data_IF_574139467057
#
_entry.id   IF_574139467057
#
_cell.length_a   1.000
_cell.length_b   1.000
_cell.length_c   1.000
_cell.angle_alpha   90.00
_cell.angle_beta   90.00
_cell.angle_gamma   90.00
#
_symmetry.space_group_name_H-M   'P 1'
#
loop_
_entity.id
_entity.type
_entity.pdbx_description
1 polymer ?
#
# COMPACT_ATOMS: atom_id res chain seq x y z
N UNK A 1 2.82 22.15 5.11
CA UNK A 1 2.63 21.42 4.09
C UNK A 1 3.57 19.94 4.91
N UNK A 2 3.07 19.03 5.02
CA UNK A 2 4.51 18.05 5.17
C UNK A 2 5.27 17.98 4.02
N UNK A 3 6.14 17.70 3.84
CA UNK A 3 7.30 17.19 2.72
C UNK A 3 7.24 15.52 2.78
N UNK A 4 7.57 15.19 1.58
CA UNK A 4 7.14 14.15 0.62
C UNK A 4 8.36 13.22 0.37
N UNK A 5 9.27 13.53 1.17
CA UNK A 5 10.99 13.92 0.35
C UNK A 5 11.40 12.22 -0.35
N UNK A 6 10.72 11.25 0.53
CA UNK A 6 10.83 9.68 0.00
C UNK A 6 10.64 9.70 -1.39
N UNK A 7 9.42 10.02 -1.45
CA UNK A 7 8.51 10.07 -2.90
C UNK A 7 8.79 10.80 -3.38
N UNK A 8 9.07 12.13 -3.41
CA UNK A 8 9.54 12.81 -4.31
C UNK A 8 10.84 12.67 -4.89
N UNK A 9 11.62 11.99 -3.93
CA UNK A 9 13.18 11.69 -4.68
C UNK A 9 12.92 10.02 -5.49
N UNK A 10 11.59 9.22 -5.03
CA UNK A 10 10.99 8.35 -6.38
C UNK A 10 10.53 8.54 -7.13
N UNK A 11 10.00 9.48 -7.47
CA UNK A 11 9.27 9.83 -8.27
C UNK A 11 10.31 10.62 -9.65
N UNK A 12 11.57 11.65 -9.39
CA UNK A 12 12.21 11.74 -9.67
C UNK A 12 13.21 11.20 -10.47
N UNK A 13 13.86 9.76 -9.05
CA UNK A 13 14.51 9.10 -10.10
C UNK A 13 13.91 7.94 -10.90
N UNK A 14 12.42 7.97 -11.10
CA UNK A 14 11.78 7.32 -12.03
C UNK A 14 11.69 7.80 -13.56
N UNK A 15 11.22 9.22 -13.38
CA UNK A 15 11.64 10.29 -14.44
C UNK A 15 12.62 10.21 -15.34
N UNK A 16 13.87 9.96 -13.98
CA UNK A 16 15.20 9.71 -15.23
C UNK A 16 15.30 8.43 -15.53
N UNK A 17 14.89 7.65 -15.11
CA UNK A 17 15.17 6.33 -16.01
C UNK A 17 14.37 5.89 -16.90
N UNK A 18 12.75 6.05 -16.61
CA UNK A 18 11.45 5.64 -17.48
C UNK A 18 11.06 7.11 -17.93
N UNK A 19 10.53 6.75 -19.80
CA UNK A 19 9.63 7.60 -20.31
C UNK A 19 8.38 8.44 -19.56
N UNK A 20 8.10 7.52 -18.95
CA UNK A 20 6.56 7.71 -18.42
C UNK A 20 6.62 6.83 -16.72
N UNK A 21 6.51 7.93 -15.91
CA UNK A 21 6.26 7.44 -14.42
C UNK A 21 4.65 7.69 -14.50
N UNK A 22 4.15 6.09 -13.82
CA UNK A 22 2.81 5.94 -13.14
C UNK A 22 2.84 6.51 -11.36
N UNK A 23 2.05 7.40 -11.16
CA UNK A 23 1.99 7.39 -9.60
C UNK A 23 0.62 6.80 -9.38
N UNK A 24 0.82 5.76 -9.15
CA UNK A 24 -0.70 4.90 -8.35
C UNK A 24 -0.52 5.20 -6.60
N UNK A 25 -1.89 4.71 -6.28
CA UNK A 25 -2.10 4.65 -4.91
C UNK A 25 -3.39 4.91 -4.23
N UNK A 26 -4.22 4.77 -3.27
CA UNK A 26 -5.24 5.09 -3.07
C UNK A 26 -6.22 6.16 -3.17
N UNK A 27 -7.52 6.61 -3.45
CA UNK A 27 -7.89 8.29 -3.34
C UNK A 27 -7.27 8.91 -2.24
N UNK A 28 -7.00 10.09 -2.19
CA UNK A 28 -6.67 11.21 -1.10
C UNK A 28 -5.74 10.71 -0.31
N UNK A 29 -4.93 9.96 -1.26
CA UNK A 29 -3.46 9.73 -0.11
C UNK A 29 -2.17 10.87 -0.85
N UNK A 30 -2.54 11.67 -1.83
CA UNK A 30 -1.95 13.06 -1.93
C UNK A 30 -1.23 13.29 -3.29
N UNK A 31 -1.44 11.84 -3.97
CA UNK A 31 -0.89 11.97 -5.36
C UNK A 31 -0.94 12.89 -6.37
N UNK A 32 -1.85 13.90 -6.44
CA UNK A 32 -2.24 15.43 -6.94
C UNK A 32 -1.27 16.17 -5.94
N UNK A 33 -1.40 16.48 -4.89
CA UNK A 33 -0.52 17.04 -4.24
C UNK A 33 1.06 17.28 -4.48
N UNK A 34 1.74 15.84 -4.48
CA UNK A 34 2.56 15.42 -4.94
C UNK A 34 3.23 15.83 -6.52
N UNK A 35 2.83 15.59 -7.15
CA UNK A 35 2.68 15.84 -8.80
C UNK A 35 2.40 17.47 -9.20
N UNK A 36 1.57 18.02 -8.13
CA UNK A 36 1.89 19.60 -8.57
C UNK A 36 3.38 20.17 -7.66
N UNK A 37 3.46 19.42 -6.40
CA UNK A 37 4.74 20.35 -5.94
C UNK A 37 5.74 19.98 -6.70
N UNK A 38 5.93 18.61 -7.57
CA UNK A 38 6.94 18.22 -8.74
C UNK A 38 6.70 18.92 -9.91
N UNK A 39 5.91 19.30 -10.67
CA UNK A 39 5.82 20.12 -11.47
C UNK A 39 6.11 21.18 -11.02
N UNK A 40 5.70 21.91 -10.45
CA UNK A 40 6.34 23.31 -10.11
C UNK A 40 7.35 23.89 -9.84
N UNK A 41 8.23 22.63 -9.21
CA UNK A 41 9.67 22.66 -8.88
C UNK A 41 10.25 22.46 -10.55
N UNK A 42 9.88 21.43 -11.49
CA UNK A 42 10.25 21.44 -12.82
C UNK A 42 9.25 21.89 -14.27
N UNK A 43 9.09 22.98 -13.97
CA UNK A 43 8.23 23.62 -14.63
C UNK A 43 7.38 23.07 -15.75
N UNK A 44 6.63 21.48 -15.26
CA UNK A 44 5.82 20.73 -15.57
C UNK A 44 5.00 21.34 -16.11
N UNK A 45 4.33 20.88 -17.94
CA UNK A 45 2.89 20.93 -18.15
C UNK A 45 1.91 20.24 -17.61
N UNK A 46 0.88 20.56 -16.73
CA UNK A 46 0.17 19.93 -15.84
C UNK A 46 -1.61 20.04 -16.85
N UNK A 47 -1.80 19.02 -16.98
CA UNK A 47 -3.58 18.66 -17.42
C UNK A 47 -4.25 17.77 -16.55
N UNK A 48 -5.21 18.69 -16.20
CA UNK A 48 -6.56 17.36 -14.97
C UNK A 48 -7.32 17.08 -16.05
N UNK A 49 -7.46 16.03 -16.05
CA UNK A 49 -8.50 15.03 -17.23
C UNK A 49 -9.92 15.25 -16.55
N UNK A 50 -10.23 15.62 -15.32
CA UNK A 50 -11.49 16.22 -14.54
C UNK A 50 -12.01 17.44 -15.38
N UNK A 51 -10.77 18.56 -15.57
CA UNK A 51 -11.28 20.25 -15.63
C UNK A 51 -11.73 19.95 -17.38
N UNK A 52 -13.08 20.33 -17.83
CA UNK A 52 -13.37 20.46 -19.40
C UNK A 52 -12.22 21.19 -19.70
N UNK A 53 -11.84 22.47 -19.15
CA UNK A 53 -11.01 22.97 -19.90
C UNK A 53 -9.54 21.91 -20.87
N UNK A 54 -9.31 21.63 -19.76
CA UNK A 54 -8.42 20.56 -20.19
C UNK A 54 -8.50 19.34 -21.03
N UNK A 55 -9.64 18.70 -20.62
CA UNK A 55 -10.09 17.97 -21.91
C UNK A 55 -10.33 18.92 -23.45
N UNK A 56 -10.94 19.73 -23.52
CA UNK A 56 -10.78 20.82 -24.63
C UNK A 56 -9.76 21.23 -25.26
N UNK A 57 -8.71 21.38 -23.97
CA UNK A 57 -7.04 21.63 -24.95
C UNK A 57 -6.50 20.44 -25.03
N UNK A 58 -6.76 19.06 -24.96
CA UNK A 58 -6.61 17.53 -25.63
C UNK A 58 -8.05 16.73 -26.14
N UNK A 59 -8.43 18.28 -27.08
CA UNK A 59 -9.45 17.37 -28.15
C UNK A 59 -8.72 16.86 -29.38
N UNK A 60 -7.58 17.43 -29.41
CA UNK A 60 -6.26 16.36 -30.39
C UNK A 60 -5.56 16.27 -29.65
N UNK A 61 -5.17 15.40 -28.61
CA UNK A 61 -4.21 15.00 -27.64
C UNK A 61 -2.68 14.46 -28.46
N UNK A 62 -2.85 14.44 -29.16
CA UNK A 62 -1.67 14.14 -30.50
C UNK A 62 -0.92 15.35 -31.10
N UNK A 63 -1.62 16.24 -31.39
CA UNK A 63 -0.74 17.63 -31.91
C UNK A 63 -0.39 18.08 -30.51
N UNK A 64 -1.51 18.24 -29.48
CA UNK A 64 -0.95 18.74 -28.12
C UNK A 64 0.28 18.86 -27.30
N UNK A 65 0.26 17.25 -27.37
CA UNK A 65 1.28 16.57 -26.67
C UNK A 65 2.50 16.35 -27.33
N UNK A 66 2.53 16.49 -28.78
CA UNK A 66 3.47 16.25 -29.74
C UNK A 66 4.52 17.44 -29.81
N UNK A 67 3.62 18.75 -29.39
CA UNK A 67 4.28 20.02 -29.50
C UNK A 67 4.86 20.76 -28.19
N UNK A 68 4.78 19.91 -27.10
CA UNK A 68 5.43 19.96 -25.46
C UNK A 68 6.67 19.06 -25.35
N UNK A 69 7.57 20.30 -24.76
CA UNK A 69 9.08 19.19 -24.61
C UNK A 69 8.97 19.79 -22.85
N UNK A 70 9.95 18.50 -21.91
CA UNK A 70 10.06 18.38 -20.67
C UNK A 70 9.11 17.45 -20.09
N UNK A 71 8.58 18.05 -18.90
CA UNK A 71 8.16 16.94 -18.29
C UNK A 71 6.25 17.58 -18.00
N UNK A 72 5.33 16.62 -18.85
CA UNK A 72 4.11 16.59 -18.89
C UNK A 72 3.43 15.47 -17.83
N UNK A 73 2.27 16.32 -17.05
CA UNK A 73 1.49 15.97 -15.95
C UNK A 73 0.74 15.39 -16.42
N UNK A 74 -0.45 14.13 -16.62
CA UNK A 74 -1.74 13.50 -16.38
C UNK A 74 -2.39 12.97 -15.73
N UNK A 75 -2.91 13.77 -14.99
CA UNK A 75 -3.69 13.55 -14.02
C UNK A 75 -5.42 13.23 -13.70
N UNK A 76 -5.68 12.15 -13.11
CA UNK A 76 -6.58 11.16 -13.03
C UNK A 76 -6.81 10.59 -14.75
N UNK A 77 -5.98 9.90 -15.21
CA UNK A 77 -5.79 9.40 -16.69
C UNK A 77 -7.05 8.41 -17.05
N UNK A 78 -7.71 7.37 -15.92
CA UNK A 78 -8.64 6.81 -16.03
C UNK A 78 -9.93 7.64 -16.84
N UNK A 79 -9.95 9.04 -17.01
CA UNK A 79 -11.68 9.52 -17.60
C UNK A 79 -10.78 9.62 -19.13
N UNK A 80 -10.00 9.43 -19.72
CA UNK A 80 -9.24 9.21 -21.09
C UNK A 80 -8.23 7.65 -21.51
N UNK A 81 -8.89 6.66 -21.20
CA UNK A 81 -7.95 5.47 -21.64
C UNK A 81 -7.28 5.39 -22.63
N UNK A 82 -7.69 5.86 -23.81
CA UNK A 82 -6.87 5.90 -25.25
C UNK A 82 -5.91 6.96 -24.73
N UNK A 83 -5.72 7.52 -24.01
CA UNK A 83 -4.22 8.24 -24.22
C UNK A 83 -3.07 6.94 -23.82
N UNK A 84 -3.22 6.29 -23.32
CA UNK A 84 -2.38 4.55 -23.31
C UNK A 84 -1.57 5.10 -24.50
N UNK A 85 -2.42 4.16 -25.55
CA UNK A 85 -1.95 3.87 -26.72
C UNK A 85 -1.42 5.28 -27.29
N UNK A 86 -1.83 6.57 -27.28
CA UNK A 86 -1.00 7.72 -27.60
C UNK A 86 0.71 7.75 -26.99
N UNK A 87 0.77 7.63 -25.36
CA UNK A 87 1.63 8.00 -24.70
C UNK A 87 2.70 6.61 -25.43
N UNK A 88 2.24 5.29 -25.60
CA UNK A 88 3.22 4.69 -26.32
C UNK A 88 3.66 5.16 -27.15
N UNK A 89 3.12 5.75 -28.21
CA UNK A 89 3.46 6.30 -29.86
C UNK A 89 4.04 7.42 -29.67
N UNK A 90 3.99 8.12 -28.69
CA UNK A 90 4.84 9.28 -28.10
C UNK A 90 6.48 9.33 -27.89
N UNK A 91 6.48 8.58 -26.90
CA UNK A 91 7.59 8.45 -26.23
C UNK A 91 8.50 7.00 -26.92
N UNK A 92 8.38 6.44 -28.10
CA UNK A 92 8.27 6.01 -28.91
C UNK A 92 9.20 6.40 -30.45
N UNK A 93 9.12 8.01 -30.22
CA UNK A 93 9.30 9.07 -31.65
C UNK A 93 10.69 9.13 -31.23
N UNK A 94 11.64 9.15 -32.30
CA UNK A 94 13.08 9.53 -32.08
C UNK A 94 13.61 10.68 -31.64
N UNK A 95 12.93 11.78 -31.59
CA UNK A 95 13.01 12.90 -31.58
C UNK A 95 12.15 13.26 -30.36
N UNK A 96 11.43 12.33 -29.68
CA UNK A 96 10.45 12.78 -28.18
C UNK A 96 11.59 13.59 -27.22
N UNK A 97 11.21 14.51 -26.88
CA UNK A 97 11.87 14.91 -25.55
C UNK A 97 11.16 15.16 -24.51
N UNK A 98 10.02 14.58 -24.37
CA UNK A 98 9.02 14.66 -23.58
C UNK A 98 9.64 13.32 -22.34
N UNK A 99 8.64 13.86 -21.12
CA UNK A 99 8.75 13.07 -19.58
C UNK A 99 7.44 12.44 -19.53
N UNK A 100 6.86 11.56 -19.50
CA UNK A 100 5.30 11.88 -19.08
C UNK A 100 5.04 11.33 -17.28
N UNK A 101 4.24 12.29 -16.03
CA UNK A 101 3.51 12.05 -15.23
C UNK A 101 2.46 11.09 -15.57
N UNK A 102 1.76 10.39 -14.95
CA UNK A 102 0.39 9.73 -15.10
C UNK A 102 0.18 9.18 -14.00
N UNK A 103 -0.94 10.39 -13.69
CA UNK A 103 -1.73 10.19 -12.27
C UNK A 103 -2.86 9.24 -12.75
N UNK A 104 -3.28 8.20 -11.32
CA UNK A 104 -4.86 7.86 -11.62
C UNK A 104 -5.01 7.04 -10.25
N UNK A 105 -6.32 7.29 -9.81
CA UNK A 105 -6.95 6.55 -8.64
C UNK A 105 -6.60 4.91 -9.21
N UNK A 106 -6.02 4.04 -8.77
CA UNK A 106 -6.19 2.70 -8.70
C UNK A 106 -7.02 2.11 -8.68
N UNK A 107 -7.19 1.56 -10.66
CA UNK A 107 -8.08 0.79 -10.41
C UNK A 107 -7.50 -0.81 -11.08
N UNK A 108 -8.34 -2.02 -10.96
CA UNK A 108 -7.41 -2.75 -11.76
C UNK A 108 -7.86 -2.81 -13.64
N UNK A 109 -8.26 -1.74 -13.80
CA UNK A 109 -8.36 -1.71 -15.19
C UNK A 109 -6.74 -0.96 -15.89
N UNK A 110 -7.04 0.26 -14.85
CA UNK A 110 -6.14 1.40 -15.02
C UNK A 110 -4.37 0.22 -15.25
N UNK A 111 -4.39 -0.15 -14.10
CA UNK A 111 -2.68 -1.22 -14.14
C UNK A 111 -2.91 -1.77 -15.04
N UNK A 112 -3.60 -2.88 -15.66
CA UNK A 112 -3.78 -3.57 -16.52
C UNK A 112 -3.40 -2.90 -17.59
N UNK A 113 -4.56 -1.93 -18.28
CA UNK A 113 -4.48 -1.24 -19.31
C UNK A 113 -2.69 -0.97 -19.55
N UNK A 114 -2.51 -0.26 -18.72
CA UNK A 114 -0.93 0.41 -18.57
C UNK A 114 0.34 -0.39 -18.69
N UNK A 115 -0.25 -1.55 -17.94
CA UNK A 115 1.02 -3.08 -18.10
C UNK A 115 1.30 -3.33 -19.56
N UNK A 116 0.36 -3.64 -20.00
CA UNK A 116 -0.17 -3.89 -21.28
C UNK A 116 0.36 -3.03 -22.61
N UNK A 117 -0.21 -2.11 -22.50
CA UNK A 117 -0.08 -1.13 -23.67
C UNK A 117 1.41 -0.56 -22.97
N UNK A 118 2.07 0.08 -22.21
CA UNK A 118 3.14 0.45 -21.76
C UNK A 118 3.96 -0.67 -21.18
N UNK A 119 3.92 -1.32 -21.63
CA UNK A 119 5.29 -2.33 -20.93
C UNK A 119 6.40 -2.32 -21.76
N UNK A 120 7.77 -2.56 -20.37
CA UNK A 120 8.70 -1.68 -20.70
C UNK A 120 9.06 -0.32 -20.96
N UNK A 121 8.17 0.67 -20.75
CA UNK A 121 8.20 1.98 -20.94
C UNK A 121 7.42 2.78 -20.02
N UNK A 122 7.11 2.41 -18.98
CA UNK A 122 6.55 2.63 -17.63
C UNK A 122 7.09 2.22 -15.99
N UNK A 123 7.67 2.71 -15.34
CA UNK A 123 7.71 2.64 -14.02
C UNK A 123 6.57 3.05 -12.89
N UNK A 124 6.54 1.95 -12.08
CA UNK A 124 4.95 2.39 -11.34
C UNK A 124 5.93 3.00 -9.71
N UNK A 125 5.35 4.36 -9.14
CA UNK A 125 5.99 4.32 -7.44
C UNK A 125 4.66 4.40 -7.22
N UNK A 126 4.47 3.57 -5.83
CA UNK A 126 3.23 3.94 -5.05
C UNK A 126 3.83 4.38 -3.79
N UNK A 127 2.50 5.11 -4.03
CA UNK A 127 2.29 6.22 -3.08
C UNK A 127 0.74 5.84 -2.01
N UNK A 128 1.30 5.75 -1.16
CA UNK A 128 0.80 5.17 0.52
C UNK A 128 -0.33 6.75 1.15
N UNK A 129 -0.66 6.75 2.08
CA UNK A 129 -1.16 7.58 3.24
C UNK A 129 0.54 8.00 3.54
N UNK A 130 0.31 9.21 4.72
CA UNK A 130 1.73 9.22 5.26
C UNK A 130 2.26 7.92 5.91
N UNK A 131 3.49 8.30 5.80
CA UNK A 131 4.44 6.74 6.54
C UNK A 131 5.67 7.49 7.84
N UNK A 132 5.96 6.94 8.43
CA UNK A 132 6.85 7.32 9.34
C UNK A 132 8.20 7.66 8.95
N UNK A 133 8.24 7.93 8.01
CA UNK A 133 9.46 8.74 7.27
C UNK A 133 9.05 9.89 7.40
N UNK A 134 7.79 10.37 7.17
CA UNK A 134 7.41 11.86 6.88
C UNK A 134 6.99 12.24 8.32
N UNK A 135 6.43 11.64 9.52
CA UNK A 135 5.56 11.81 10.64
C UNK A 135 6.25 11.26 11.57
N UNK A 136 6.34 12.45 12.98
CA UNK A 136 7.11 12.00 13.99
C UNK A 136 6.19 11.12 15.01
N UNK A 137 5.06 11.88 15.44
CA UNK A 137 4.63 10.91 16.20
C UNK A 137 3.21 9.90 15.74
N UNK A 138 3.99 8.87 15.85
CA UNK A 138 3.57 7.11 15.79
C UNK A 138 2.61 6.86 16.34
N UNK A 139 2.55 7.31 17.61
CA UNK A 139 1.30 6.75 18.35
C UNK A 139 -0.18 7.69 17.53
N UNK A 140 -0.12 8.82 16.81
CA UNK A 140 -1.61 9.14 16.25
C UNK A 140 -1.67 8.66 14.37
N UNK A 141 -0.65 7.85 13.72
CA UNK A 141 -0.08 7.16 13.24
C UNK A 141 -0.99 6.42 13.16
N UNK A 142 -0.57 5.50 14.12
CA UNK A 142 -1.55 4.24 14.08
C UNK A 142 -2.59 4.26 14.61
N UNK A 143 -3.11 5.14 15.34
CA UNK A 143 -4.95 5.23 15.68
C UNK A 143 -5.71 5.84 14.68
N UNK A 144 -4.83 6.97 13.64
CA UNK A 144 -5.95 7.84 12.81
C UNK A 144 -5.59 7.17 11.36
N UNK A 145 -4.17 6.32 11.07
CA UNK A 145 -3.51 6.21 10.00
C UNK A 145 -3.06 7.08 9.26
N UNK A 146 -2.92 6.84 8.04
CA UNK A 146 -1.61 8.01 7.37
C UNK A 146 -2.79 8.69 6.01
N UNK A 147 -3.89 8.69 6.18
CA UNK A 147 -4.51 9.17 4.71
C UNK A 147 -4.64 10.99 5.47
N UNK A 148 -3.82 12.09 4.82
CA UNK A 148 -3.61 12.92 5.22
C UNK A 148 -4.72 14.04 6.07
N UNK A 149 -6.24 13.88 5.26
CA UNK A 149 -7.13 14.33 5.81
C UNK A 149 -7.25 13.90 7.17
N UNK A 150 -7.14 12.75 7.83
CA UNK A 150 -7.35 12.00 8.59
C UNK A 150 -6.31 12.10 10.00
N UNK A 151 -5.68 11.69 9.42
CA UNK A 151 -3.83 12.15 10.24
C UNK A 151 -3.90 13.60 10.58
N UNK A 152 -4.25 14.68 10.46
CA UNK A 152 -4.31 16.31 10.06
C UNK A 152 -5.51 16.42 10.76
N UNK A 153 -6.05 15.91 10.95
CA UNK A 153 -7.72 16.40 12.07
C UNK A 153 -7.25 16.77 13.31
N UNK A 154 -8.02 17.96 13.50
CA UNK A 154 -7.60 19.16 14.80
C UNK A 154 -8.36 17.83 15.98
N UNK A 155 -9.42 17.21 15.68
CA UNK A 155 -9.75 16.45 17.03
C UNK A 155 -9.78 14.48 16.47
N UNK A 156 -9.83 14.03 17.62
CA UNK A 156 -10.26 12.55 17.28
C UNK A 156 -11.55 12.44 16.59
N UNK A 157 -12.73 13.27 17.21
CA UNK A 157 -13.80 13.51 16.38
C UNK A 157 -13.81 13.64 14.71
N UNK A 158 -13.16 14.26 14.38
CA UNK A 158 -12.84 15.11 12.92
C UNK A 158 -12.34 13.99 12.29
N UNK A 159 -11.42 13.20 13.08
CA UNK A 159 -10.50 12.25 12.13
C UNK A 159 -11.56 10.77 11.90
N UNK A 160 -12.28 10.40 12.83
CA UNK A 160 -13.12 9.66 12.71
C UNK A 160 -14.56 9.96 11.65
N UNK A 161 -14.89 10.94 11.56
CA UNK A 161 -15.92 11.48 10.61
C UNK A 161 -15.60 11.54 9.63
N UNK A 162 -14.19 12.18 8.96
CA UNK A 162 -13.18 11.87 7.82
C UNK A 162 -13.48 10.41 7.44
N UNK A 163 -12.86 9.48 8.12
CA UNK A 163 -12.80 8.02 7.43
C UNK A 163 -13.70 7.53 7.23
N UNK A 164 -14.94 7.32 8.34
CA UNK A 164 -16.56 7.50 7.94
C UNK A 164 -16.83 7.88 6.40
N UNK A 165 -16.84 8.87 6.28
CA UNK A 165 -16.65 9.91 4.89
C UNK A 165 -16.52 8.77 3.81
N UNK A 166 -15.34 8.44 4.06
CA UNK A 166 -14.18 8.55 2.95
C UNK A 166 -14.79 6.75 2.95
N UNK A 167 -14.89 6.14 3.94
CA UNK A 167 -15.53 4.68 3.49
C UNK A 167 -16.88 4.72 2.62
N UNK A 168 -17.86 6.01 3.21
CA UNK A 168 -18.93 5.39 2.79
C UNK A 168 -18.65 6.22 1.26
N UNK A 169 -17.86 7.40 0.60
CA UNK A 169 -17.87 7.17 -0.75
C UNK A 169 -17.12 6.47 -1.65
N UNK A 170 -16.05 5.63 -1.13
CA UNK A 170 -15.78 4.92 -1.65
C UNK A 170 -16.52 3.71 -1.94
N UNK A 171 -17.40 3.17 -0.86
CA UNK A 171 -18.50 1.93 -1.29
C UNK A 171 -19.45 2.58 -2.13
N UNK A 172 -19.92 3.56 -2.41
CA UNK A 172 -20.86 4.42 -3.18
C UNK A 172 -20.46 4.75 -4.24
N UNK A 173 -19.39 5.51 -4.14
CA UNK A 173 -18.94 6.58 -5.28
C UNK A 173 -17.89 5.66 -6.40
N UNK A 174 -16.90 5.29 -5.80
CA UNK A 174 -15.42 5.02 -6.25
C UNK A 174 -15.50 3.48 -6.80
N UNK A 175 -16.32 2.81 -6.18
CA UNK A 175 -16.00 1.05 -6.65
C UNK A 175 -17.35 1.22 -7.85
N UNK A 176 -18.33 1.85 -7.69
CA UNK A 176 -18.97 1.99 -8.81
C UNK A 176 -18.19 2.72 -10.25
N UNK A 177 -17.57 3.62 -9.94
CA UNK A 177 -16.97 4.34 -10.95
C UNK A 177 -15.70 3.53 -11.65
N UNK A 178 -15.59 2.53 -10.74
CA UNK A 178 -14.94 1.07 -11.85
C UNK A 178 -15.43 0.20 -12.70
N UNK A 179 -16.54 0.35 -12.46
CA UNK A 179 -17.37 0.16 -13.59
C UNK A 179 -18.00 -1.61 -12.77
N UNK A 180 -17.89 -1.73 -11.36
CA UNK A 180 -18.25 -2.42 -10.37
C UNK A 180 -19.34 -2.50 -9.86
N UNK A 181 -20.44 -3.90 -10.26
CA UNK A 181 -21.64 -3.31 -9.86
C UNK A 181 -22.04 -4.06 -8.66
N UNK A 182 -21.65 -3.96 -7.50
CA UNK A 182 -22.13 -3.74 -6.47
C UNK A 182 -22.76 -3.89 -5.33
N UNK A 183 -23.33 -3.82 -4.67
CA UNK A 183 -24.10 -3.27 -3.65
C UNK A 183 -23.45 -2.82 -2.50
N UNK A 184 -23.41 -1.61 -2.07
CA UNK A 184 -22.37 -1.24 -1.11
C UNK A 184 -22.53 -1.64 0.23
N UNK A 185 -23.65 -2.11 0.57
CA UNK A 185 -23.94 -2.19 2.19
C UNK A 185 -23.39 -3.77 1.88
N UNK A 186 -23.79 -4.72 0.86
CA UNK A 186 -23.07 -5.83 0.97
C UNK A 186 -21.47 -6.20 0.70
N UNK A 187 -20.65 -5.24 0.16
CA UNK A 187 -19.06 -4.44 0.54
C UNK A 187 -19.26 -4.15 1.28
N UNK A 188 -19.66 -3.41 2.49
CA UNK A 188 -19.55 -2.66 3.60
C UNK A 188 -19.49 -3.83 4.43
N UNK A 189 -20.54 -4.64 4.37
CA UNK A 189 -20.88 -6.09 5.54
C UNK A 189 -18.97 -6.92 5.34
N UNK A 190 -18.93 -7.37 3.51
CA UNK A 190 -17.51 -7.82 3.54
C UNK A 190 -16.10 -7.54 4.01
N UNK A 191 -16.23 -5.91 4.10
CA UNK A 191 -14.78 -4.90 4.28
C UNK A 191 -15.06 -4.82 5.96
N UNK A 192 -16.01 -5.17 6.66
CA UNK A 192 -16.03 -5.04 8.56
C UNK A 192 -15.52 -6.44 8.56
N UNK A 193 -16.10 -7.72 8.07
CA UNK A 193 -15.61 -9.12 8.61
C UNK A 193 -14.32 -9.15 8.44
N UNK A 194 -13.63 -8.58 7.02
CA UNK A 194 -12.43 -8.75 6.48
C UNK A 194 -11.74 -7.85 7.43
N UNK A 195 -12.21 -6.93 7.88
CA UNK A 195 -11.16 -6.21 9.28
C UNK A 195 -11.41 -6.98 10.88
N UNK A 196 -11.94 -7.89 10.94
CA UNK A 196 -12.08 -8.74 11.75
C UNK A 196 -11.13 -10.28 11.83
N UNK A 197 -10.65 -10.00 10.20
CA UNK A 197 -9.83 -11.50 9.38
C UNK A 197 -8.54 -10.45 9.39
N UNK A 198 -8.25 -9.25 9.81
CA UNK A 198 -6.87 -8.92 10.17
C UNK A 198 -5.98 -9.45 10.36
N UNK A 199 -4.73 -9.76 9.87
CA UNK A 199 -3.73 -10.46 10.21
C UNK A 199 -3.77 -12.22 10.03
N UNK A 200 -4.86 -12.43 9.66
CA UNK A 200 -5.24 -13.93 9.28
C UNK A 200 -5.24 -14.43 7.82
N UNK A 201 -4.69 -15.68 8.14
CA UNK A 201 -4.97 -16.45 6.54
C UNK A 201 -6.33 -16.59 6.05
N UNK A 202 -6.18 -16.75 4.34
CA UNK A 202 -7.42 -16.22 3.71
C UNK A 202 -8.37 -17.60 4.21
N UNK A 203 -9.74 -17.11 3.98
CA UNK A 203 -10.48 -19.06 3.96
C UNK A 203 -11.77 -18.03 3.58
N UNK A 204 -11.79 -18.37 2.02
CA UNK A 204 -12.68 -17.63 1.30
C UNK A 204 -14.12 -18.07 1.56
N UNK A 205 -13.88 -19.98 1.88
CA UNK A 205 -15.08 -20.75 1.97
C UNK A 205 -16.10 -19.85 3.88
N UNK A 206 -15.29 -19.75 4.77
CA UNK A 206 -15.69 -19.20 5.83
C UNK A 206 -16.00 -17.85 5.67
N UNK A 207 -15.74 -16.78 5.58
CA UNK A 207 -16.68 -15.60 5.09
C UNK A 207 -17.73 -15.45 3.84
N UNK A 208 -17.45 -16.44 2.78
CA UNK A 208 -18.18 -16.77 1.89
C UNK A 208 -20.06 -17.36 3.10
N UNK A 209 -19.79 -18.31 3.41
CA UNK A 209 -20.66 -19.24 4.75
C UNK A 209 -21.24 -17.85 5.57
N UNK A 210 -20.58 -17.08 5.89
CA UNK A 210 -21.04 -15.94 7.02
C UNK A 210 -21.39 -14.65 6.31
N UNK A 211 -21.58 -14.83 5.24
CA UNK A 211 -22.24 -13.63 4.42
C UNK A 211 -23.33 -14.01 3.66
N UNK A 212 -23.45 -15.41 3.33
CA UNK A 212 -24.49 -16.28 2.43
C UNK A 212 -24.28 -15.68 0.88
N UNK A 213 -22.61 -16.06 0.83
CA UNK A 213 -22.49 -15.41 -0.60
C UNK A 213 -21.65 -16.93 -1.12
N UNK A 214 -21.10 -17.19 -2.26
CA UNK A 214 -20.29 -18.10 -2.85
C UNK A 214 -18.39 -17.51 -2.33
N UNK A 215 -17.37 -18.01 -2.77
CA UNK A 215 -15.96 -18.62 -2.26
C UNK A 215 -15.49 -17.60 -3.54
N UNK A 216 -16.40 -18.07 -4.82
CA UNK A 216 -15.74 -17.02 -6.12
C UNK A 216 -16.11 -15.28 -5.88
N UNK A 217 -17.47 -15.00 -5.25
CA UNK A 217 -17.48 -13.86 -4.98
C UNK A 217 -17.06 -12.83 -3.83
N UNK A 218 -16.76 -13.68 -2.69
CA UNK A 218 -16.29 -12.91 -1.91
C UNK A 218 -14.56 -12.94 -2.09
N UNK A 219 -14.22 -13.98 -3.26
CA UNK A 219 -12.36 -13.66 -3.73
C UNK A 219 -12.63 -12.19 -4.65
N UNK A 220 -13.62 -12.23 -5.01
CA UNK A 220 -14.00 -10.84 -6.20
C UNK A 220 -13.66 -9.43 -5.82
N UNK A 221 -14.25 -9.59 -4.19
CA UNK A 221 -14.37 -8.37 -2.98
C UNK A 221 -13.14 -7.88 -2.52
N UNK A 222 -12.38 -9.63 -2.66
CA UNK A 222 -11.27 -9.05 -1.60
C UNK A 222 -10.22 -8.53 -2.72
N UNK A 223 -10.13 -8.84 -3.79
CA UNK A 223 -9.44 -8.56 -5.20
C UNK A 223 -9.30 -7.39 -5.58
N UNK A 224 -10.88 -6.74 -5.73
CA UNK A 224 -11.31 -5.18 -5.73
C UNK A 224 -10.61 -4.55 -4.48
N UNK A 225 -10.66 -5.04 -3.18
CA UNK A 225 -9.79 -4.14 -2.26
C UNK A 225 -8.76 -3.59 -2.40
N UNK A 226 -7.75 -5.33 -2.56
CA UNK A 226 -6.91 -5.38 -2.97
C UNK A 226 -6.04 -4.03 -4.17
N UNK A 227 -6.91 -4.43 -5.61
CA UNK A 227 -6.34 -3.60 -6.39
C UNK A 227 -6.65 -2.34 -6.27
N UNK A 228 -7.60 -1.53 -5.12
CA UNK A 228 -7.78 -0.59 -4.34
C UNK A 228 -7.00 0.54 -3.62
N UNK A 229 -6.20 -0.32 -3.36
CA UNK A 229 -4.87 -0.64 -1.89
C UNK A 229 -5.33 -0.19 -0.36
N UNK A 230 -6.72 -1.25 -0.58
CA UNK A 230 -7.33 -0.67 0.60
C UNK A 230 -6.70 -2.15 1.72
N UNK A 231 -6.26 -3.04 1.08
CA UNK A 231 -5.67 -4.36 1.55
C UNK A 231 -4.91 -4.96 0.65
N UNK A 232 -3.98 -5.54 1.23
CA UNK A 232 -2.77 -6.22 0.98
C UNK A 232 -3.18 -8.04 1.28
N UNK A 233 -2.88 -8.47 0.24
CA UNK A 233 -2.66 -10.17 0.24
C UNK A 233 -0.94 -10.28 -0.01
N UNK A 234 -0.83 -10.87 1.62
CA UNK A 234 0.66 -10.96 1.47
C UNK A 234 0.90 -12.95 0.87
N UNK A 235 1.64 -12.60 0.37
CA UNK A 235 1.85 -14.72 -0.30
C UNK A 235 2.77 -14.65 0.67
N UNK A 236 2.29 -16.49 1.03
CA UNK A 236 3.04 -17.65 1.59
C UNK A 236 4.60 -17.72 0.71
N UNK A 237 5.47 -17.83 1.32
CA UNK A 237 7.15 -18.40 0.98
C UNK A 237 6.82 -19.89 1.24
N UNK A 238 7.26 -20.37 -0.30
CA UNK A 238 7.57 -21.69 -0.14
C UNK A 238 9.08 -22.31 -0.50
N UNK A 239 9.55 -22.48 0.66
CA UNK A 239 10.84 -22.98 0.45
C UNK A 239 10.71 -24.35 0.02
N UNK A 240 10.23 -25.28 0.19
CA UNK A 240 10.11 -26.45 -0.14
C UNK A 240 8.69 -27.16 -0.36
N UNK A 241 8.47 -27.25 -1.90
CA UNK A 241 7.53 -27.77 -2.22
C UNK A 241 7.02 -29.11 -1.18
N UNK A 242 7.88 -30.14 -1.33
CA UNK A 242 7.13 -31.24 -0.32
C UNK A 242 6.62 -31.04 0.81
N UNK A 243 7.25 -29.94 1.58
CA UNK A 243 6.32 -29.92 2.83
C UNK A 243 4.83 -29.06 2.82
N UNK A 244 4.37 -29.59 3.89
CA UNK A 244 2.78 -29.10 4.08
C UNK A 244 2.91 -27.59 4.29
N UNK A 245 2.77 -26.57 3.33
CA UNK A 245 3.22 -24.93 3.86
C UNK A 245 1.58 -24.42 3.30
N UNK A 246 1.89 -23.42 4.43
CA UNK A 246 -0.03 -22.97 4.18
C UNK A 246 -0.15 -21.87 3.13
N UNK A 247 -0.80 -22.21 2.21
CA UNK A 247 -0.85 -21.70 0.61
C UNK A 247 -1.91 -20.36 0.41
N UNK A 248 -2.85 -20.36 1.24
CA UNK A 248 -3.47 -18.81 0.94
C UNK A 248 -2.89 -17.75 2.20
N UNK A 249 -2.77 -16.54 1.15
CA UNK A 249 -2.44 -15.21 1.71
C UNK A 249 -2.72 -14.95 3.43
N UNK A 250 -1.92 -14.43 3.89
CA UNK A 250 -2.50 -13.17 5.39
C UNK A 250 -2.91 -11.86 4.37
N UNK A 251 -4.06 -11.55 5.00
CA UNK A 251 -4.72 -10.67 4.68
C UNK A 251 -4.33 -9.02 5.95
N UNK A 252 -3.64 -8.06 5.25
CA UNK A 252 -3.67 -6.71 5.72
C UNK A 252 -4.21 -5.88 5.46
N UNK A 253 -4.91 -4.93 6.47
CA UNK A 253 -5.55 -3.78 5.86
C UNK A 253 -4.15 -2.41 6.02
N UNK A 254 -3.89 -1.97 4.50
CA UNK A 254 -3.24 -1.28 4.31
C UNK A 254 -2.79 0.63 4.90
N UNK A 255 -3.87 0.54 5.97
CA UNK A 255 -4.35 1.78 6.24
C UNK A 255 -5.18 1.35 7.61
N UNK A 256 -4.33 1.57 9.00
CA UNK A 256 -4.85 0.85 10.60
C UNK A 256 -6.18 2.28 10.88
N UNK A 257 -6.16 3.66 10.52
CA UNK A 257 -7.44 4.38 10.74
C UNK A 257 -8.67 3.43 10.07
N UNK A 258 -8.65 3.38 8.52
CA UNK A 258 -9.34 2.87 8.01
C UNK A 258 -10.05 1.26 9.07
N UNK A 259 -9.07 0.26 9.12
CA UNK A 259 -9.37 -0.47 9.99
C UNK A 259 -9.89 -0.72 11.36
N UNK A 260 -9.17 0.40 12.50
CA UNK A 260 -10.19 0.84 13.66
C UNK A 260 -11.57 1.22 13.56
N UNK A 261 -11.82 2.24 12.47
CA UNK A 261 -13.33 2.89 11.97
C UNK A 261 -13.90 1.55 11.47
N UNK A 262 -13.49 0.53 10.68
CA UNK A 262 -14.58 -0.45 10.48
C UNK A 262 -14.71 -1.68 11.65
N UNK A 263 -13.47 -1.44 12.75
CA UNK A 263 -13.78 -2.29 14.17
C UNK A 263 -14.79 -1.66 14.64
N UNK A 264 -15.01 -0.12 15.04
CA UNK A 264 -16.02 0.59 15.75
C UNK A 264 -14.75 0.78 16.82
N UNK A 265 -13.27 1.73 16.89
CA UNK A 265 -12.26 1.89 17.46
C UNK A 265 -12.04 3.43 17.17
N UNK A 266 -12.60 4.27 18.82
CA UNK A 266 -12.29 5.85 18.15
C UNK A 266 -11.09 6.35 18.45
N UNK A 267 -10.92 5.68 19.57
CA UNK A 267 -9.90 6.50 20.50
C UNK A 267 -8.52 4.93 21.33
N UNK A 268 -7.66 5.83 21.59
CA UNK A 268 -6.52 4.75 22.07
C UNK A 268 -6.61 4.36 23.18
N UNK A 269 -7.52 4.23 23.93
CA UNK A 269 -8.60 3.60 25.25
C UNK A 269 -8.73 2.59 24.70
N UNK A 270 -10.06 2.76 23.83
CA UNK A 270 -10.45 1.55 22.96
C UNK A 270 -9.71 0.19 22.67
N UNK A 271 -8.69 1.20 21.90
CA UNK A 271 -7.68 0.26 20.74
C UNK A 271 -6.94 -0.49 22.08
N UNK A 272 -6.60 0.55 23.29
CA UNK A 272 -5.82 -0.42 23.90
C UNK A 272 -6.35 -1.55 24.52
N UNK A 273 -7.74 -1.35 24.73
CA UNK A 273 -8.47 -2.39 25.57
C UNK A 273 -8.67 -3.70 24.57
N UNK A 274 -8.41 -3.50 22.97
CA UNK A 274 -9.19 -4.27 21.82
C UNK A 274 -8.70 -5.71 21.65
N UNK A 275 -9.37 -6.74 21.90
CA UNK A 275 -8.67 -7.76 21.66
C UNK A 275 -7.91 -8.14 20.18
N UNK A 276 -7.42 -6.94 19.26
CA UNK A 276 -7.03 -7.09 17.98
C UNK A 276 -5.96 -5.92 18.31
N UNK A 277 -5.74 -5.69 19.35
CA UNK A 277 -4.49 -4.73 19.62
C UNK A 277 -2.99 -5.47 18.85
N UNK A 278 -3.06 -6.41 18.64
CA UNK A 278 -1.66 -7.12 18.56
C UNK A 278 -1.52 -7.40 17.04
N UNK A 279 -3.16 -7.42 16.41
CA UNK A 279 -3.26 -7.81 14.87
C UNK A 279 -2.75 -6.34 14.65
N UNK A 280 -3.47 -5.20 14.78
CA UNK A 280 -3.73 -4.05 14.78
C UNK A 280 -2.27 -3.41 14.09
N UNK A 281 -1.13 -3.61 15.77
CA UNK A 281 -0.19 -3.16 15.45
C UNK A 281 0.77 -4.18 14.45
N UNK A 282 0.68 -5.22 14.28
CA UNK A 282 1.73 -6.04 13.29
C UNK A 282 0.77 -5.48 11.76
N UNK A 283 -0.19 -5.40 11.38
CA UNK A 283 -0.14 -4.61 9.91
C UNK A 283 0.16 -3.50 10.06
N UNK A 284 -0.14 -2.61 11.23
CA UNK A 284 0.83 -1.29 10.90
C UNK A 284 2.25 -1.26 10.83
N UNK A 285 2.55 -1.74 11.42
CA UNK A 285 4.31 -1.99 11.85
C UNK A 285 4.81 -2.74 10.30
N UNK A 286 4.45 -3.58 9.82
CA UNK A 286 4.30 -3.85 8.41
C UNK A 286 4.08 -3.23 7.79
N UNK A 287 3.24 -2.62 7.40
CA UNK A 287 3.01 -1.15 6.21
C UNK A 287 4.03 -0.53 6.05
N UNK A 288 4.60 -0.23 7.57
CA UNK A 288 5.86 1.03 7.68
C UNK A 288 6.68 0.47 7.50
N UNK A 289 7.35 -0.67 7.78
CA UNK A 289 8.30 -1.85 7.50
C UNK A 289 8.49 -1.52 6.02
N UNK A 290 7.50 -1.85 5.25
CA UNK A 290 7.49 -2.06 3.54
C UNK A 290 7.83 -0.83 3.00
N UNK A 291 7.38 0.29 3.63
CA UNK A 291 7.23 1.73 2.97
C UNK A 291 8.96 1.94 3.32
N UNK A 292 9.08 2.11 4.59
CA UNK A 292 11.06 2.13 4.57
C UNK A 292 12.12 1.18 3.98
N UNK A 293 11.47 0.30 3.74
CA UNK A 293 12.75 -0.88 3.31
C UNK A 293 12.81 -1.00 1.83
N UNK A 294 11.27 -0.72 1.65
CA UNK A 294 10.76 -1.24 -0.19
C UNK A 294 11.68 -2.41 -1.13
N UNK A 295 11.24 -3.36 -0.59
CA UNK A 295 11.58 -4.72 -0.65
C UNK A 295 10.84 -5.10 -2.19
N UNK A 296 11.44 -5.64 -2.91
CA UNK A 296 11.33 -6.35 -4.31
C UNK A 296 10.36 -7.15 -4.41
N UNK A 297 10.78 -8.11 -3.52
CA UNK A 297 9.19 -9.51 -2.99
C UNK A 297 9.24 -9.35 -1.68
N UNK A 298 7.96 -9.53 -1.63
CA UNK A 298 7.71 -9.57 0.14
C UNK A 298 6.63 -10.82 0.55
N UNK A 299 6.91 -11.52 1.36
CA UNK A 299 6.24 -12.95 2.04
C UNK A 299 6.14 -12.80 3.39
N UNK A 300 5.08 -14.04 4.16
CA UNK A 300 5.18 -14.19 5.14
C UNK A 300 5.57 -16.00 5.12
N UNK A 301 5.86 -16.45 5.83
CA UNK A 301 5.82 -18.02 6.14
C UNK A 301 5.47 -18.43 7.41
N UNK A 302 4.76 -19.70 7.19
CA UNK A 302 3.84 -20.75 7.82
C UNK A 302 3.76 -21.31 7.65
N UNK A 303 3.93 -22.98 8.54
CA UNK A 303 3.87 -24.04 8.65
C UNK A 303 2.56 -24.52 9.09
N UNK A 304 2.22 -25.38 9.00
CA UNK A 304 1.23 -26.76 9.52
C UNK A 304 1.28 -27.17 11.05
N UNK A 305 2.39 -27.16 11.26
CA UNK A 305 2.59 -27.10 12.96
C UNK A 305 2.83 -26.02 13.55
N UNK A 306 2.44 -25.26 12.95
CA UNK A 306 2.06 -23.69 14.11
C UNK A 306 3.81 -22.93 13.73
N UNK A 307 5.04 -22.96 13.23
CA UNK A 307 5.71 -22.13 12.95
C UNK A 307 5.56 -21.19 11.92
N UNK A 308 5.94 -19.65 12.22
CA UNK A 308 5.47 -19.00 11.52
C UNK A 308 6.23 -17.19 11.52
N UNK A 309 6.38 -16.57 10.17
CA UNK A 309 7.43 -15.13 10.39
C UNK A 309 6.29 -14.33 9.48
N UNK A 310 5.65 -12.82 10.06
CA UNK A 310 5.05 -12.66 9.89
C UNK A 310 5.43 -11.84 8.69
N UNK A 311 7.25 -11.48 8.29
CA UNK A 311 7.13 -11.17 7.04
C UNK A 311 8.79 -11.32 6.70
N UNK A 312 8.77 -12.49 5.43
CA UNK A 312 10.33 -12.34 5.23
C UNK A 312 10.41 -11.65 3.50
N UNK A 313 11.54 -11.72 3.17
CA UNK A 313 12.23 -10.96 1.82
C UNK A 313 13.10 -11.09 1.91
N UNK A 314 14.19 -10.78 0.65
CA UNK A 314 15.57 -11.56 0.20
C UNK A 314 15.59 -9.61 -0.13
N UNK A 315 17.02 -9.21 0.36
CA UNK A 315 17.72 -8.19 0.05
C UNK A 315 19.32 -7.96 0.21
N UNK A 316 19.88 -7.54 -0.81
CA UNK A 316 21.23 -7.43 -1.07
C UNK A 316 21.55 -9.20 -1.02
N UNK A 317 21.48 -10.24 -1.32
CA UNK A 317 21.77 -11.55 -1.37
C UNK A 317 21.34 -12.22 0.09
N UNK A 318 20.95 -11.52 0.89
CA UNK A 318 20.51 -11.73 2.63
C UNK A 318 19.30 -12.25 3.00
N UNK A 319 18.70 -13.16 3.76
CA UNK A 319 17.42 -13.48 3.87
C UNK A 319 17.17 -13.31 5.46
N UNK A 320 16.05 -11.99 5.11
CA UNK A 320 15.41 -11.67 6.74
C UNK A 320 14.16 -11.95 6.81
N UNK A 321 14.01 -12.41 8.14
CA UNK A 321 12.98 -12.72 9.09
C UNK A 321 12.51 -11.13 10.13
N UNK A 322 11.13 -10.84 9.40
CA UNK A 322 10.59 -10.01 11.16
C UNK A 322 9.47 -10.62 11.32
N UNK A 323 9.24 -10.13 12.76
CA UNK A 323 8.25 -10.68 13.89
C UNK A 323 7.46 -9.33 14.17
N UNK A 324 6.27 -9.16 14.64
CA UNK A 324 5.94 -7.68 14.90
C UNK A 324 5.24 -8.13 16.17
N UNK A 325 5.53 -7.82 17.69
CA UNK A 325 4.98 -7.99 18.65
C UNK A 325 4.65 -6.89 19.04
N UNK A 326 3.60 -6.35 20.02
CA UNK A 326 2.80 -5.42 20.72
C UNK A 326 3.42 -5.66 21.72
N UNK A 327 4.31 -5.67 22.60
CA UNK A 327 4.80 -6.20 23.84
C UNK A 327 5.77 -5.15 24.61
N UNK A 328 5.93 -4.66 25.70
CA UNK A 328 7.11 -3.95 26.52
C UNK A 328 8.53 -4.58 25.78
N UNK A 329 8.59 -6.03 26.37
CA UNK A 329 9.87 -6.85 26.01
C UNK A 329 9.92 -8.19 25.24
N UNK A 330 9.66 -8.05 24.56
CA UNK A 330 9.32 -9.03 23.30
C UNK A 330 10.47 -10.15 23.52
N UNK A 331 10.11 -11.60 23.77
CA UNK A 331 11.63 -12.84 23.89
C UNK A 331 11.20 -13.25 22.53
N UNK A 332 12.36 -13.96 22.32
CA UNK A 332 12.33 -15.33 21.52
C UNK A 332 11.75 -16.34 21.66
N UNK A 333 11.12 -16.64 20.49
CA UNK A 333 10.02 -18.03 20.82
C UNK A 333 10.70 -18.99 20.24
N UNK A 334 9.74 -20.65 20.18
CA UNK A 334 10.69 -21.64 19.16
C UNK A 334 9.79 -21.08 18.11
N UNK A 335 9.01 -20.39 17.27
CA UNK A 335 8.84 -20.80 16.33
C UNK A 335 9.94 -19.54 15.32
N UNK A 336 10.13 -18.48 15.74
CA UNK A 336 11.41 -17.94 15.49
C UNK A 336 12.85 -18.42 15.53
N UNK A 337 13.08 -19.49 16.14
CA UNK A 337 14.20 -20.64 16.01
C UNK A 337 14.07 -21.29 14.69
N UNK A 338 12.70 -22.10 14.70
CA UNK A 338 12.95 -23.03 13.55
C UNK A 338 12.38 -21.90 12.63
N UNK A 339 11.82 -20.98 12.17
CA UNK A 339 12.38 -20.04 10.92
C UNK A 339 13.56 -19.83 10.86
N UNK A 340 14.43 -19.60 11.69
CA UNK A 340 16.03 -19.52 11.24
C UNK A 340 16.38 -20.71 10.30
N UNK A 341 15.69 -21.59 11.06
CA UNK A 341 17.01 -23.02 10.91
C UNK A 341 16.40 -23.57 8.75
N UNK A 342 14.67 -23.28 9.50
CA UNK A 342 14.20 -23.93 7.72
C UNK A 342 14.27 -22.61 6.81
N UNK A 343 14.49 -21.23 6.59
CA UNK A 343 13.99 -20.45 5.96
C UNK A 343 15.46 -20.26 5.17
N UNK A 344 16.55 -20.93 6.77
CA UNK A 344 18.24 -20.24 6.31
C UNK A 344 18.48 -18.57 6.51
N UNK A 345 17.94 -17.91 7.63
CA UNK A 345 17.95 -16.72 7.47
C UNK A 345 19.12 -16.31 8.13
N UNK A 346 19.76 -15.08 7.73
CA UNK A 346 20.47 -14.30 8.47
C UNK A 346 20.27 -13.49 9.69
N UNK A 347 19.44 -12.86 9.37
CA UNK A 347 19.19 -12.16 10.39
C UNK A 347 17.18 -12.40 10.57
N UNK A 348 17.07 -12.14 11.67
CA UNK A 348 15.31 -12.06 12.05
C UNK A 348 15.21 -11.08 12.63
N UNK A 349 14.53 -9.93 12.46
CA UNK A 349 14.43 -8.85 13.36
C UNK A 349 12.24 -8.67 14.09
N UNK A 350 12.50 -8.58 15.29
CA UNK A 350 11.18 -7.91 16.58
C UNK A 350 11.37 -7.03 16.38
N UNK A 351 10.45 -6.38 15.65
CA UNK A 351 9.47 -5.16 15.51
C UNK A 351 8.60 -4.68 17.12
N UNK A 352 8.72 -3.32 17.36
CA UNK A 352 7.99 -3.73 18.57
C UNK A 352 7.63 -1.94 18.86
N UNK A 353 6.71 -1.42 19.57
CA UNK A 353 6.03 -0.32 19.41
C UNK A 353 7.52 0.78 20.96
N UNK A 354 8.21 -0.29 21.48
CA UNK A 354 9.11 0.69 22.30
C UNK A 354 10.25 1.33 21.82
N UNK A 355 11.39 1.60 22.73
CA UNK A 355 12.06 2.69 22.19
C UNK A 355 13.97 1.64 22.14
N UNK A 356 13.98 1.08 22.96
CA UNK A 356 15.33 0.17 22.89
C UNK A 356 15.89 -1.06 21.80
N UNK A 357 16.85 -0.76 21.62
CA UNK A 357 17.37 -2.41 20.54
C UNK A 357 17.91 -3.09 21.63
N UNK A 358 17.96 -4.02 21.46
CA UNK A 358 18.51 -5.20 22.38
C UNK A 358 18.47 -6.34 21.11
N UNK A 359 20.01 -7.48 21.60
CA UNK A 359 19.84 -8.96 21.19
C UNK A 359 19.27 -9.44 22.10
N UNK A 360 18.44 -11.03 21.35
CA UNK A 360 18.09 -11.88 21.90
C UNK A 360 18.76 -12.82 21.60
N UNK A 361 19.31 -12.86 20.62
CA UNK A 361 20.57 -13.97 20.21
C UNK A 361 21.57 -13.32 19.07
N UNK A 362 22.17 -14.03 18.71
CA UNK A 362 23.51 -13.64 17.52
C UNK A 362 22.60 -13.28 16.12
N UNK A 363 21.35 -14.27 16.00
CA UNK A 363 20.74 -13.96 14.57
C UNK A 363 18.97 -12.91 15.15
N UNK A 364 18.96 -13.00 16.01
CA UNK A 364 17.15 -12.51 16.35
C UNK A 364 17.66 -11.35 17.13
N UNK A 365 17.42 -9.76 16.69
CA UNK A 365 17.77 -8.92 17.41
C UNK A 365 15.73 -7.86 18.09
N UNK A 366 16.13 -7.62 18.50
CA UNK A 366 14.89 -6.79 19.05
C UNK A 366 15.12 -4.84 18.51
N UNK A 367 13.85 -4.64 18.26
CA UNK A 367 14.26 -3.14 17.41
C UNK A 367 13.16 -2.54 17.49
N UNK A 368 13.12 -1.06 18.29
CA UNK A 368 11.83 -0.44 17.87
C UNK A 368 11.07 -0.08 16.31
N UNK A 369 9.77 -0.20 16.17
CA UNK A 369 9.54 0.17 14.49
C UNK A 369 10.46 1.82 13.77
N UNK A 370 10.20 2.80 14.88
CA UNK A 370 11.07 3.93 14.17
C UNK A 370 12.48 3.86 13.98
N UNK A 371 13.64 2.63 14.60
CA UNK A 371 14.84 2.13 14.24
C UNK A 371 15.00 1.78 13.11
N UNK A 372 14.25 1.14 12.37
CA UNK A 372 13.88 0.46 10.74
C UNK A 372 14.39 1.52 10.25
N UNK A 373 14.36 2.96 10.37
CA UNK A 373 15.33 3.94 9.77
C UNK A 373 16.73 3.56 9.51
N UNK A 374 17.06 3.36 10.23
CA UNK A 374 18.44 2.86 10.50
C UNK A 374 18.81 1.56 10.59
N UNK A 375 18.18 0.84 10.19
CA UNK A 375 18.71 -0.30 9.92
C UNK A 375 18.40 -0.80 8.18
N UNK A 376 17.65 0.21 7.76
CA UNK A 376 17.01 0.38 5.83
C UNK A 376 18.79 0.50 5.40
N UNK A 377 19.57 1.35 5.50
CA UNK A 377 21.07 1.37 5.13
C UNK A 377 21.69 0.55 5.81
N UNK A 378 21.94 -0.24 6.50
CA UNK A 378 23.07 -1.57 6.46
C UNK A 378 22.27 -2.99 6.30
N UNK A 379 20.63 -3.05 6.23
CA UNK A 379 20.90 -4.05 5.17
C UNK A 379 21.04 -4.29 3.91
#
# INVERSE_FOLDING_TARGET
MIERNKHYLAVEKSVERSPITAILGPRQCGKKTLARSFGKLHQAHYFDLESVVDQRRLQNPELMLSSLEGIIILDEIQHQPNLFNLLRVLVDRPENRSRFIVLGSASPQLIKQSSETLAGRVEFVELSGFDISEIDHLHNLWLRGGFPRSYLSKTEDDSIAWREGFIRTFLERDIPALGISIASGAMRRFWTMLAHYHGQTWNGSELGRSLGLSDKTVRSYLDILSATFMVRQLQPWHENIRKRQVKSPKIYFRDSGILHSLLGISDYHQLSGNPKIGASWEGFALEQTLVLLSPADVYFWSTYSGAEVDLFFIMNGKRHGVEFKYSEAPKSTKSMHVAIEELHLDHLWVVYPGKDSYPLTEKIKVIPLQGMKGTALTL
#
